data_IF_931915031599
#
_entry.id   IF_931915031599
#
_cell.length_a   1.000
_cell.length_b   1.000
_cell.length_c   1.000
_cell.angle_alpha   90.00
_cell.angle_beta   90.00
_cell.angle_gamma   90.00
#
_symmetry.space_group_name_H-M   'P 1'
#
loop_
_entity.id
_entity.type
_entity.pdbx_description
1 polymer ?
#
# COMPACT_ATOMS: atom_id res chain seq x y z
N UNK A 1 13.54 21.60 8.42
CA UNK A 1 12.65 20.77 8.91
C UNK A 1 12.48 19.63 7.63
N UNK A 2 11.93 18.11 7.75
CA UNK A 2 11.68 17.63 6.36
C UNK A 2 10.64 17.56 6.11
N UNK A 3 10.43 17.56 4.66
CA UNK A 3 9.03 17.72 4.49
C UNK A 3 8.20 15.99 3.86
N UNK A 4 6.80 16.23 4.02
CA UNK A 4 6.32 14.99 3.22
C UNK A 4 6.89 14.99 2.33
N UNK A 5 7.35 14.84 1.23
CA UNK A 5 8.08 14.57 -0.02
C UNK A 5 9.20 14.42 0.06
N UNK A 6 9.81 14.30 1.74
CA UNK A 6 11.44 13.89 1.47
C UNK A 6 11.23 12.81 1.46
N UNK A 7 12.59 12.19 1.22
CA UNK A 7 12.60 10.53 1.15
C UNK A 7 13.40 10.22 2.24
N UNK A 8 12.68 9.18 3.13
CA UNK A 8 12.89 8.30 4.07
C UNK A 8 13.42 6.73 4.16
N UNK A 9 14.00 6.81 4.98
CA UNK A 9 14.70 5.18 5.27
C UNK A 9 14.19 4.49 6.24
N UNK A 10 13.36 3.35 6.28
CA UNK A 10 12.65 3.37 7.38
C UNK A 10 12.93 1.26 7.06
N UNK A 11 13.55 0.98 8.43
CA UNK A 11 14.55 -0.25 8.37
C UNK A 11 15.40 -0.51 6.65
N UNK A 12 15.23 -1.18 6.63
CA UNK A 12 15.99 -1.96 5.02
C UNK A 12 15.56 -1.25 4.17
N UNK A 13 14.20 -0.59 4.20
CA UNK A 13 13.23 0.14 3.22
C UNK A 13 13.53 1.43 2.96
N UNK A 14 14.12 1.83 2.14
CA UNK A 14 13.90 3.70 0.88
C UNK A 14 12.76 3.96 0.56
N UNK A 15 12.15 4.74 0.66
CA UNK A 15 11.16 5.35 0.78
C UNK A 15 10.82 6.41 0.10
N UNK A 16 10.25 6.71 -1.25
CA UNK A 16 10.51 7.84 -1.88
C UNK A 16 9.88 9.38 -0.95
N UNK A 17 8.76 9.15 0.10
CA UNK A 17 8.21 10.09 0.22
C UNK A 17 7.79 9.82 1.91
N UNK A 18 7.11 10.66 2.33
CA UNK A 18 6.49 9.83 3.69
C UNK A 18 4.91 9.98 4.17
N UNK A 19 4.57 10.12 2.43
CA UNK A 19 2.91 9.34 2.31
C UNK A 19 2.98 8.08 2.31
N UNK A 20 1.96 7.51 3.48
CA UNK A 20 1.50 6.13 3.54
C UNK A 20 -0.18 5.30 2.88
N UNK A 21 -0.14 4.93 2.63
CA UNK A 21 -1.56 4.29 2.80
C UNK A 21 -1.54 3.08 3.72
N UNK A 22 -2.59 3.68 5.00
CA UNK A 22 -2.78 3.21 5.92
C UNK A 22 -3.59 1.39 5.61
N UNK A 23 -3.34 0.43 7.29
CA UNK A 23 -4.28 -0.76 6.64
C UNK A 23 -5.55 -0.17 7.26
N UNK A 24 -6.69 -0.86 5.42
CA UNK A 24 -7.84 -0.54 5.18
C UNK A 24 -8.80 -1.68 4.91
N UNK A 25 -9.13 -2.68 6.14
CA UNK A 25 -10.35 -3.75 5.31
C UNK A 25 -11.51 -3.56 4.44
N UNK A 26 -10.94 -3.78 3.42
CA UNK A 26 -12.07 -3.40 2.29
C UNK A 26 -13.26 -5.09 1.79
N UNK A 27 -13.01 -6.00 2.67
CA UNK A 27 -13.98 -7.19 2.71
C UNK A 27 -14.42 -7.68 0.93
N UNK A 28 -13.31 -7.49 0.59
CA UNK A 28 -13.19 -7.93 -1.16
C UNK A 28 -12.45 -9.20 -1.42
N UNK A 29 -11.91 -10.14 -0.46
CA UNK A 29 -11.80 -11.40 -0.93
C UNK A 29 -12.59 -12.19 -1.52
N UNK A 30 -12.21 -12.91 -2.39
CA UNK A 30 -12.70 -13.95 -3.17
C UNK A 30 -13.18 -15.25 -2.10
N UNK A 31 -14.67 -15.86 -2.17
CA UNK A 31 -15.10 -17.15 -1.80
C UNK A 31 -15.59 -18.07 -2.08
N UNK A 32 -15.49 -19.59 -1.56
CA UNK A 32 -14.70 -19.59 -0.68
C UNK A 32 -13.31 -19.90 0.05
N UNK A 33 -12.71 -19.69 0.87
CA UNK A 33 -11.73 -19.47 0.70
C UNK A 33 -10.78 -18.25 1.14
N UNK A 34 -11.06 -17.41 0.98
CA UNK A 34 -10.48 -15.44 1.47
C UNK A 34 -9.30 -15.73 0.75
N UNK A 35 -9.78 -15.85 -0.38
CA UNK A 35 -8.13 -15.59 -1.24
C UNK A 35 -8.19 -14.24 -1.92
N UNK A 36 -7.00 -13.34 -2.17
CA UNK A 36 -7.02 -12.05 -3.31
C UNK A 36 -7.05 -12.68 -4.52
N UNK A 37 -8.21 -11.59 -5.36
CA UNK A 37 -8.73 -12.05 -6.70
C UNK A 37 -7.88 -10.70 -7.22
N UNK A 38 -8.13 -10.63 -8.39
CA UNK A 38 -7.70 -9.63 -9.43
C UNK A 38 -8.07 -7.93 -9.25
N UNK A 39 -9.02 -7.49 -8.57
CA UNK A 39 -9.50 -6.52 -7.88
C UNK A 39 -8.44 -6.16 -7.29
N UNK A 40 -8.11 -6.99 -6.11
CA UNK A 40 -7.14 -6.15 -5.28
C UNK A 40 -5.71 -5.98 -5.88
N UNK A 41 -5.49 -6.69 -6.43
CA UNK A 41 -3.87 -6.32 -7.50
C UNK A 41 -3.98 -5.10 -7.92
N UNK A 42 -5.08 -5.16 -9.11
CA UNK A 42 -5.65 -3.11 -9.42
C UNK A 42 -5.65 -2.29 -8.29
N UNK A 43 -5.89 -2.12 -7.54
CA UNK A 43 -6.73 -1.65 -5.88
C UNK A 43 -5.06 -1.09 -5.65
N UNK A 44 -4.19 -1.97 -5.44
CA UNK A 44 -2.83 -1.60 -4.80
C UNK A 44 -1.84 -1.10 -5.69
N UNK A 45 -1.88 -1.42 -7.17
CA UNK A 45 -1.39 -1.13 -8.44
C UNK A 45 -1.95 0.46 -8.63
N UNK A 46 -2.56 0.77 -8.47
CA UNK A 46 -3.16 2.41 -8.77
C UNK A 46 -2.41 3.48 -7.59
N UNK A 47 -2.03 2.52 -6.84
CA UNK A 47 -1.54 3.24 -5.17
C UNK A 47 -0.11 3.37 -4.65
N UNK A 48 1.00 2.79 -5.87
CA UNK A 48 2.09 2.40 -5.66
C UNK A 48 3.35 3.59 -6.36
N UNK A 49 2.72 4.43 -6.44
CA UNK A 49 3.39 6.05 -6.58
C UNK A 49 4.51 6.09 -6.01
#
# INVERSE_FOLDING_TARGET
>A
MPSLFTPLSLGDLQLRNRIVLPPLTRCRSEQPGNVPGPMMVEYYRQRAG
#
